data_IF_341287180484
#
_entry.id   IF_341287180484
#
_cell.length_a   1.000
_cell.length_b   1.000
_cell.length_c   1.000
_cell.angle_alpha   90.00
_cell.angle_beta   90.00
_cell.angle_gamma   90.00
#
_symmetry.space_group_name_H-M   'P 1'
#
loop_
_entity.id
_entity.type
_entity.pdbx_description
1 polymer ?
#
# COMPACT_ATOMS: atom_id res chain seq x y z
N UNK A 1 -21.96 -8.74 -14.37
CA UNK A 1 -21.23 -9.85 -13.36
C UNK A 1 -20.00 -9.90 -14.03
N UNK A 2 -19.01 -9.85 -12.71
CA UNK A 2 -17.95 -9.78 -13.09
C UNK A 2 -17.45 -11.46 -12.85
N UNK A 3 -16.84 -12.29 -13.79
CA UNK A 3 -16.56 -13.53 -13.88
C UNK A 3 -15.54 -13.45 -12.59
N UNK A 4 -16.05 -14.79 -12.05
CA UNK A 4 -15.00 -15.21 -10.58
C UNK A 4 -13.64 -15.66 -10.80
N UNK A 5 -13.75 -16.25 -12.36
CA UNK A 5 -12.71 -16.88 -12.72
C UNK A 5 -11.30 -15.80 -12.93
N UNK A 6 -11.99 -14.73 -13.74
CA UNK A 6 -11.33 -13.84 -14.28
C UNK A 6 -10.82 -13.00 -12.83
N UNK A 7 -11.69 -13.22 -11.79
CA UNK A 7 -11.13 -11.95 -10.31
C UNK A 7 -10.10 -13.21 -9.38
N UNK A 8 -10.37 -14.41 -9.43
CA UNK A 8 -9.07 -14.76 -9.18
C UNK A 8 -7.87 -14.91 -9.92
N UNK A 9 -7.77 -15.32 -11.16
CA UNK A 9 -6.82 -15.53 -11.88
C UNK A 9 -6.01 -13.46 -11.74
N UNK A 10 -6.82 -12.78 -11.48
CA UNK A 10 -5.98 -11.65 -11.31
C UNK A 10 -5.41 -11.33 -10.37
N UNK A 11 -6.39 -11.81 -8.78
CA UNK A 11 -5.33 -11.84 -7.37
C UNK A 11 -4.64 -12.74 -7.40
N UNK A 12 -4.60 -13.81 -8.24
CA UNK A 12 -2.84 -14.53 -7.85
C UNK A 12 -1.72 -14.03 -8.44
N UNK A 13 -2.31 -13.20 -9.49
CA UNK A 13 -1.33 -12.23 -10.84
C UNK A 13 -0.69 -11.51 -10.21
N UNK A 14 -1.64 -10.41 -9.39
CA UNK A 14 -1.22 -9.50 -8.65
C UNK A 14 -0.40 -9.90 -7.11
N UNK A 15 -0.51 -10.91 -6.38
CA UNK A 15 0.36 -11.56 -5.56
C UNK A 15 1.38 -11.81 -5.89
N UNK A 16 1.56 -12.56 -7.04
CA UNK A 16 3.08 -12.93 -7.65
C UNK A 16 4.09 -11.99 -7.84
N UNK A 17 3.11 -10.92 -8.83
CA UNK A 17 4.16 -9.78 -9.20
C UNK A 17 4.64 -8.73 -7.81
N UNK A 18 3.58 -8.66 -6.87
CA UNK A 18 4.05 -7.87 -5.37
C UNK A 18 5.46 -8.77 -4.85
N UNK A 19 4.97 -10.05 -4.49
CA UNK A 19 6.18 -11.08 -3.89
C UNK A 19 7.46 -10.66 -4.70
N UNK A 20 7.61 -10.76 -6.18
CA UNK A 20 8.73 -10.39 -6.92
C UNK A 20 9.01 -9.09 -7.05
N UNK A 21 8.61 -7.78 -6.36
CA UNK A 21 8.71 -6.63 -6.43
C UNK A 21 9.27 -6.46 -5.24
N UNK A 22 8.78 -7.27 -4.04
CA UNK A 22 9.15 -7.24 -2.56
C UNK A 22 10.88 -7.76 -2.54
N UNK A 23 10.94 -8.73 -2.90
CA UNK A 23 12.37 -9.46 -3.34
C UNK A 23 12.71 -8.61 -4.22
N UNK A 24 12.97 -8.09 -5.10
CA UNK A 24 13.53 -7.14 -6.12
C UNK A 24 13.89 -5.54 -4.98
N UNK A 25 13.14 -5.46 -4.17
CA UNK A 25 13.46 -4.27 -3.94
C UNK A 25 14.54 -4.01 -2.57
N UNK A 26 14.48 -5.53 -1.16
CA UNK A 26 15.35 -6.08 -0.78
C UNK A 26 16.80 -6.03 -1.37
N UNK A 27 16.29 -6.96 -2.43
CA UNK A 27 17.69 -6.79 -3.22
C UNK A 27 18.71 -6.07 -4.02
N UNK A 28 17.72 -4.94 -3.67
CA UNK A 28 18.28 -3.59 -4.59
C UNK A 28 18.72 -2.91 -3.21
N UNK A 29 17.76 -2.98 -2.50
CA UNK A 29 18.27 -1.86 -0.69
C UNK A 29 19.76 -2.70 0.02
N UNK A 30 19.64 -3.92 -0.27
CA UNK A 30 21.03 -4.53 0.82
C UNK A 30 22.28 -4.73 -0.01
N UNK A 31 22.05 -5.41 -1.39
CA UNK A 31 23.53 -5.65 -2.04
C UNK A 31 23.85 -4.53 -3.36
N UNK A 32 23.09 -3.47 -3.64
CA UNK A 32 23.41 -2.31 -4.26
C UNK A 32 23.47 -1.50 -3.14
N UNK A 33 22.91 -1.20 -2.02
CA UNK A 33 23.12 -0.14 -1.21
C UNK A 33 22.25 1.03 -1.51
N UNK A 34 21.68 1.19 -2.49
CA UNK A 34 21.06 2.10 -3.24
C UNK A 34 20.42 3.17 -1.96
N UNK A 35 20.26 4.63 -2.26
CA UNK A 35 19.47 5.55 -1.65
C UNK A 35 18.29 5.29 -1.73
N UNK A 36 17.27 5.03 -0.56
CA UNK A 36 16.03 4.30 -0.43
C UNK A 36 15.22 5.73 -1.55
N UNK A 37 15.35 6.94 -0.93
CA UNK A 37 14.41 7.98 -1.69
C UNK A 37 14.50 8.11 -2.82
N UNK A 38 16.18 7.69 -3.78
CA UNK A 38 16.09 8.21 -5.24
C UNK A 38 15.63 7.11 -5.88
N UNK A 39 15.71 5.98 -5.43
CA UNK A 39 15.38 4.95 -5.70
C UNK A 39 13.72 4.66 -5.96
N UNK A 40 13.07 4.65 -5.04
CA UNK A 40 11.71 4.91 -5.25
C UNK A 40 11.12 6.34 -6.06
N UNK A 41 11.36 7.51 -5.76
CA UNK A 41 11.42 8.15 -6.94
C UNK A 41 11.52 8.00 -8.01
N UNK A 42 12.75 7.12 -8.82
CA UNK A 42 12.96 6.52 -9.84
C UNK A 42 11.75 5.53 -9.99
N UNK A 43 11.53 4.67 -9.28
CA UNK A 43 10.84 3.67 -9.76
C UNK A 43 9.47 4.01 -9.99
N UNK A 44 8.60 4.84 -9.02
CA UNK A 44 7.62 5.46 -8.88
C UNK A 44 7.55 6.60 -10.41
N UNK A 45 8.85 7.34 -11.06
CA UNK A 45 8.56 8.08 -12.82
C UNK A 45 8.99 6.42 -13.80
N UNK A 46 9.29 5.77 -13.10
CA UNK A 46 8.98 4.67 -14.57
C UNK A 46 7.87 4.16 -14.50
N UNK A 47 7.35 3.65 -13.29
CA UNK A 47 5.91 3.17 -13.10
C UNK A 47 4.74 4.20 -14.06
N UNK A 48 5.12 5.39 -13.39
CA UNK A 48 4.16 6.70 -14.48
C UNK A 48 4.44 6.20 -15.70
N UNK A 49 5.26 6.66 -16.06
CA UNK A 49 5.95 6.42 -17.82
C UNK A 49 5.45 5.12 -18.37
N UNK A 50 5.57 4.21 -17.47
CA UNK A 50 5.13 2.93 -18.16
C UNK A 50 3.37 2.87 -18.27
N UNK A 51 2.61 3.18 -17.06
CA UNK A 51 1.39 3.56 -17.00
C UNK A 51 0.77 4.39 -18.36
N UNK A 52 1.17 5.64 -18.78
CA UNK A 52 0.81 6.28 -19.80
C UNK A 52 0.83 6.16 -21.13
N UNK A 53 2.14 5.18 -21.42
CA UNK A 53 2.66 4.10 -22.60
C UNK A 53 1.75 3.57 -22.96
N UNK A 54 1.07 2.97 -21.45
CA UNK A 54 0.24 1.38 -21.73
C UNK A 54 -1.51 1.86 -21.72
N UNK A 55 -1.89 3.22 -21.16
CA UNK A 55 -3.10 4.01 -21.01
C UNK A 55 -3.37 4.18 -22.69
N UNK A 56 -2.40 5.08 -23.41
CA UNK A 56 -2.55 5.62 -24.83
C UNK A 56 -3.25 6.94 -23.99
N UNK A 57 -3.32 7.29 -25.22
CA UNK A 57 -4.31 8.86 -25.21
C UNK A 57 -4.97 9.01 -25.33
N UNK A 58 -5.50 9.81 -23.94
CA UNK A 58 -6.51 9.89 -23.44
C UNK A 58 -7.45 11.20 -22.69
N UNK A 59 -8.38 11.35 -23.40
CA UNK A 59 -8.97 12.78 -22.91
C UNK A 59 -9.21 13.05 -20.97
N UNK A 60 -8.09 13.42 -20.42
CA UNK A 60 -8.31 13.54 -18.73
C UNK A 60 -7.46 14.11 -18.37
N UNK A 61 -6.25 13.58 -18.70
CA UNK A 61 -4.64 13.45 -17.84
C UNK A 61 -4.62 14.76 -17.25
N UNK A 62 -4.70 15.99 -18.16
CA UNK A 62 -4.37 17.47 -17.64
C UNK A 62 -5.32 17.72 -16.78
N UNK A 63 -6.36 17.31 -16.56
CA UNK A 63 -7.58 17.83 -15.88
C UNK A 63 -7.53 17.29 -14.22
N UNK A 64 -7.17 15.58 -14.62
CA UNK A 64 -6.95 15.32 -13.53
C UNK A 64 -5.37 15.46 -12.76
N UNK A 65 -4.40 16.10 -12.92
CA UNK A 65 -3.22 16.55 -12.71
C UNK A 65 -3.49 18.18 -11.96
N UNK A 66 -4.57 18.49 -11.89
CA UNK A 66 -5.20 20.31 -11.30
C UNK A 66 -5.50 19.96 -10.15
N UNK A 67 -6.20 18.17 -9.81
CA UNK A 67 -7.15 17.96 -8.69
C UNK A 67 -5.81 18.15 -7.48
N UNK A 68 -6.11 18.48 -7.00
CA UNK A 68 -5.70 19.15 -5.16
C UNK A 68 -5.67 17.23 -4.95
N UNK A 69 -6.66 16.79 -4.84
CA UNK A 69 -6.89 15.24 -4.16
C UNK A 69 -5.57 14.15 -5.09
N UNK A 70 -5.67 14.58 -6.07
CA UNK A 70 -4.46 13.42 -7.04
C UNK A 70 -3.06 14.21 -6.19
N UNK A 71 -2.60 15.23 -6.14
CA UNK A 71 -1.70 15.76 -5.07
C UNK A 71 -1.69 14.94 -4.00
N UNK A 72 -2.66 14.80 -3.16
CA UNK A 72 -2.39 14.45 -1.82
C UNK A 72 -2.25 13.25 -1.60
N UNK A 73 -2.83 12.02 -2.57
CA UNK A 73 -2.83 10.54 -2.59
C UNK A 73 -1.80 10.64 -3.35
N UNK A 74 -1.13 11.04 -4.64
CA UNK A 74 0.85 10.80 -4.91
C UNK A 74 2.03 11.32 -3.65
N UNK A 75 1.58 12.31 -3.31
CA UNK A 75 2.37 12.66 -1.85
C UNK A 75 2.32 11.64 -0.92
N UNK A 76 1.43 11.05 -0.30
CA UNK A 76 1.07 10.24 0.63
C UNK A 76 1.59 8.60 -0.27
N UNK A 77 1.70 8.16 -1.08
CA UNK A 77 2.26 7.02 -2.20
C UNK A 77 3.41 6.97 -2.33
N UNK A 78 4.05 8.08 -2.64
CA UNK A 78 5.38 8.37 -2.38
C UNK A 78 6.54 8.11 -0.96
N UNK A 79 5.49 8.85 0.27
CA UNK A 79 5.91 8.52 1.59
C UNK A 79 5.90 7.01 1.78
N UNK A 80 5.02 6.25 1.56
CA UNK A 80 4.89 4.86 1.72
C UNK A 80 5.62 4.35 1.11
N UNK A 81 6.07 4.45 -0.11
CA UNK A 81 6.85 3.54 -0.78
C UNK A 81 8.31 3.58 -0.29
N UNK A 82 8.74 5.31 0.22
CA UNK A 82 9.88 4.78 0.62
C UNK A 82 9.80 4.34 2.42
N UNK A 83 9.09 4.84 2.86
CA UNK A 83 8.74 4.47 4.72
C UNK A 83 9.14 2.42 4.43
N UNK A 84 8.26 1.92 3.05
CA UNK A 84 8.69 0.45 2.85
C UNK A 84 9.88 -0.08 2.77
N UNK A 85 10.80 1.01 2.03
CA UNK A 85 11.88 0.48 0.85
C UNK A 85 13.00 0.87 2.31
N UNK A 86 12.90 2.25 3.21
CA UNK A 86 13.54 1.73 4.83
C UNK A 86 13.13 0.59 5.78
N UNK A 87 11.83 -0.07 5.49
CA UNK A 87 11.88 -0.92 6.76
C UNK A 87 12.30 -2.26 6.02
N UNK A 88 12.65 -2.44 4.16
CA UNK A 88 13.51 -3.50 3.65
C UNK A 88 15.04 -3.07 3.75
N UNK A 89 15.19 -2.05 5.04
CA UNK A 89 16.99 -2.23 5.00
C UNK A 89 16.93 -2.98 5.94
N UNK A 90 16.02 -2.44 7.14
CA UNK A 90 16.04 -3.18 8.77
C UNK A 90 15.75 -4.69 8.51
N UNK A 91 14.35 -5.38 8.00
CA UNK A 91 13.32 -6.71 8.28
C UNK A 91 13.78 -7.38 6.49
N UNK A 92 13.82 -8.55 6.75
CA UNK A 92 13.50 -9.12 5.52
C UNK A 92 11.97 -9.21 4.78
N UNK A 93 12.33 -9.40 3.50
CA UNK A 93 10.45 -9.14 2.79
C UNK A 93 9.70 -9.89 3.80
N UNK A 94 10.27 -11.37 4.20
CA UNK A 94 8.97 -12.41 4.81
C UNK A 94 8.39 -11.27 5.85
N UNK A 95 9.60 -10.52 7.20
CA UNK A 95 9.26 -9.74 8.29
C UNK A 95 8.36 -9.15 7.69
N UNK A 96 8.77 -8.04 6.92
CA UNK A 96 7.60 -6.98 6.46
C UNK A 96 6.42 -7.46 6.09
N UNK A 97 5.93 -8.43 5.27
CA UNK A 97 4.64 -8.86 4.93
C UNK A 97 4.23 -9.50 5.81
N UNK A 98 4.57 -9.69 7.06
CA UNK A 98 3.87 -10.04 8.20
C UNK A 98 3.40 -9.08 8.77
N UNK A 99 4.61 -8.09 9.35
CA UNK A 99 4.05 -6.87 10.20
C UNK A 99 3.36 -5.72 9.23
N UNK A 100 3.68 -5.68 8.02
CA UNK A 100 2.87 -4.91 7.45
C UNK A 100 0.94 -5.28 7.38
N UNK A 101 0.43 -6.40 8.09
CA UNK A 101 -0.62 -7.07 8.55
C UNK A 101 -1.03 -6.33 9.61
N UNK A 102 -0.24 -5.13 9.98
CA UNK A 102 -1.10 -4.08 10.91
C UNK A 102 -1.84 -3.39 10.75
N UNK A 103 -1.41 -2.95 9.12
CA UNK A 103 -2.56 -1.64 8.40
C UNK A 103 -4.06 -2.59 8.10
N UNK A 104 -4.08 -4.04 8.63
CA UNK A 104 -5.10 -4.41 9.18
C UNK A 104 -6.35 -3.32 10.32
N UNK A 105 -5.46 -3.83 11.25
CA UNK A 105 -5.64 -3.27 12.71
C UNK A 105 -6.09 -1.76 12.26
N UNK A 106 -5.11 -1.12 11.99
CA UNK A 106 -4.77 0.46 11.41
C UNK A 106 -6.19 0.88 10.87
N UNK A 107 -6.44 -0.07 9.90
CA UNK A 107 -7.90 0.69 8.99
C UNK A 107 -9.27 0.32 9.49
N UNK A 108 -9.53 -0.79 10.68
CA UNK A 108 -10.57 -0.78 11.52
C UNK A 108 -10.50 0.31 12.31
N UNK A 109 -9.40 0.60 13.19
CA UNK A 109 -9.56 1.42 14.06
C UNK A 109 -9.85 3.00 13.38
N UNK A 110 -9.54 3.09 11.87
CA UNK A 110 -9.43 4.23 10.95
C UNK A 110 -10.94 4.61 10.88
N UNK A 111 -11.32 3.39 10.30
CA UNK A 111 -12.99 3.70 9.16
C UNK A 111 -14.41 3.44 10.86
N UNK A 112 -14.01 2.90 11.79
CA UNK A 112 -14.54 3.12 12.73
C UNK A 112 -14.39 4.47 13.23
N UNK A 113 -13.17 5.54 13.61
CA UNK A 113 -13.21 6.51 14.14
C UNK A 113 -14.23 7.96 12.89
N UNK A 114 -13.54 7.47 11.66
CA UNK A 114 -13.71 8.59 10.72
C UNK A 114 -15.23 8.14 10.33
N UNK A 115 -15.54 7.19 10.07
CA UNK A 115 -16.69 6.76 9.08
C UNK A 115 -18.02 5.89 10.27
N UNK A 116 -17.59 6.41 11.36
CA UNK A 116 -18.43 5.32 12.57
C UNK A 116 -18.86 4.32 12.26
N UNK A 117 -18.52 3.22 11.29
CA UNK A 117 -18.80 2.19 10.91
C UNK A 117 -18.31 1.24 12.26
N UNK A 118 -19.12 0.29 12.70
CA UNK A 118 -19.18 -0.14 14.20
C UNK A 118 -18.54 -1.88 13.77
N UNK A 119 -17.35 -1.59 14.28
CA UNK A 119 -17.10 -3.07 14.16
C UNK A 119 -17.42 -4.38 13.88
N UNK A 120 -17.29 -5.59 13.39
CA UNK A 120 -18.32 -6.88 14.03
C UNK A 120 -17.53 -7.67 15.05
N UNK A 121 -18.16 -8.90 15.83
CA UNK A 121 -17.77 -8.76 17.01
C UNK A 121 -16.61 -10.00 16.32
N UNK A 122 -16.59 -10.40 14.86
CA UNK A 122 -15.92 -11.32 14.38
C UNK A 122 -14.76 -10.37 14.19
N UNK A 123 -14.50 -8.96 14.29
CA UNK A 123 -13.27 -8.14 13.90
C UNK A 123 -12.40 -8.46 14.90
N UNK A 124 -13.05 -8.41 15.67
CA UNK A 124 -12.37 -8.42 17.24
C UNK A 124 -10.62 -9.84 17.44
N UNK A 125 -11.72 -10.98 16.92
CA UNK A 125 -11.54 -12.40 17.37
C UNK A 125 -10.02 -12.21 16.07
N UNK A 126 -10.67 -12.18 14.70
CA UNK A 126 -9.37 -11.69 13.97
C UNK A 126 -8.41 -10.37 14.01
N UNK A 127 -8.77 -9.32 14.56
CA UNK A 127 -7.58 -8.66 15.16
C UNK A 127 -7.29 -9.23 16.30
N UNK A 128 -7.27 -9.80 17.32
CA UNK A 128 -6.87 -10.04 18.21
C UNK A 128 -5.72 -11.26 18.14
N UNK A 129 -6.05 -12.25 16.88
CA UNK A 129 -5.08 -13.13 16.30
C UNK A 129 -3.94 -12.38 15.28
N UNK A 130 -4.66 -11.59 14.56
CA UNK A 130 -3.37 -10.80 13.89
C UNK A 130 -2.52 -9.78 15.02
N UNK A 131 -2.76 -9.52 15.85
CA UNK A 131 -2.13 -8.76 17.15
C UNK A 131 -1.33 -9.66 17.71
N UNK A 132 -1.76 -10.74 17.83
CA UNK A 132 -0.62 -12.27 18.40
C UNK A 132 0.35 -12.21 17.39
N UNK A 133 -0.07 -12.77 16.16
CA UNK A 133 1.00 -13.07 14.97
C UNK A 133 2.16 -11.92 14.81
N UNK A 134 1.59 -10.40 15.27
CA UNK A 134 2.93 -9.41 14.80
C UNK A 134 3.72 -9.69 16.39
N UNK A 135 3.04 -9.58 17.16
CA UNK A 135 3.74 -9.52 18.48
C UNK A 135 4.89 -11.05 18.33
N UNK A 136 4.08 -12.42 17.81
CA UNK A 136 5.55 -12.97 17.57
C UNK A 136 6.61 -12.99 16.40
N UNK A 137 6.47 -12.37 16.04
CA UNK A 137 7.26 -11.56 14.46
C UNK A 137 8.13 -10.30 15.51
N UNK A 138 7.63 -9.39 16.18
CA UNK A 138 8.19 -8.34 16.53
C UNK A 138 9.06 -8.80 18.17
N UNK A 139 8.62 -9.39 18.11
CA UNK A 139 9.46 -10.12 19.75
C UNK A 139 10.82 -10.93 19.22
N UNK A 140 10.69 -11.64 18.09
CA UNK A 140 11.68 -12.26 17.02
C UNK A 140 12.95 -11.50 16.90
N UNK A 141 12.27 -9.69 16.03
CA UNK A 141 13.63 -9.08 15.56
C UNK A 141 14.51 -8.91 16.73
N UNK A 142 15.44 -8.55 16.07
CA UNK A 142 16.85 -8.35 16.86
C UNK A 142 16.27 -6.57 17.63
N UNK A 143 16.69 -6.98 19.07
CA UNK A 143 16.56 -5.82 19.82
C UNK A 143 17.23 -4.39 18.99
N UNK A 144 18.49 -4.34 18.24
CA UNK A 144 18.82 -3.45 17.97
C UNK A 144 18.00 -2.54 16.90
N UNK A 145 17.62 -3.34 16.39
CA UNK A 145 16.39 -2.76 14.82
C UNK A 145 15.22 -2.98 15.03
N UNK A 146 14.87 -3.26 15.84
CA UNK A 146 13.63 -3.86 16.38
C UNK A 146 12.74 -2.63 16.54
N UNK A 147 13.13 -1.36 17.34
CA UNK A 147 12.60 -0.35 16.96
C UNK A 147 12.23 0.66 16.41
N UNK A 148 13.50 0.34 14.89
CA UNK A 148 13.70 1.25 13.85
C UNK A 148 12.61 0.60 13.03
N UNK A 149 12.57 -0.81 13.13
CA UNK A 149 11.52 -1.30 11.79
C UNK A 149 10.57 -1.28 12.29
N UNK A 150 9.77 -1.57 13.45
CA UNK A 150 8.26 -1.02 13.94
C UNK A 150 7.56 0.27 13.49
N UNK A 151 8.44 1.25 14.23
CA UNK A 151 8.20 2.82 13.24
C UNK A 151 8.33 2.76 11.93
N UNK A 152 9.08 2.01 11.27
CA UNK A 152 8.37 2.32 9.93
C UNK A 152 7.48 1.16 9.49
N UNK A 153 6.98 0.79 9.50
CA UNK A 153 5.88 -0.61 9.53
C UNK A 153 4.86 0.35 10.02
N UNK A 154 4.43 1.30 11.34
CA UNK A 154 3.64 1.84 11.96
C UNK A 154 3.41 2.70 10.83
N UNK A 155 4.49 3.83 10.36
CA UNK A 155 4.25 4.60 9.55
C UNK A 155 3.86 4.31 7.68
N UNK A 156 4.45 2.89 7.02
CA UNK A 156 3.59 2.35 6.15
C UNK A 156 2.20 2.21 6.57
N UNK A 157 1.96 1.74 7.77
CA UNK A 157 0.62 1.15 8.17
C UNK A 157 -0.30 2.42 7.92
N UNK A 158 0.01 3.66 8.39
CA UNK A 158 -0.26 5.31 8.48
C UNK A 158 -0.89 5.32 6.77
N UNK A 159 0.55 5.37 6.43
CA UNK A 159 -0.01 6.32 4.82
C UNK A 159 -0.70 5.21 4.05
N UNK A 160 -0.44 3.99 4.24
CA UNK A 160 -1.67 3.47 3.11
C UNK A 160 -3.06 3.33 3.82
N UNK A 161 -3.40 3.14 5.13
CA UNK A 161 -4.63 3.57 4.92
C UNK A 161 -5.21 5.13 4.67
N UNK A 162 -4.26 5.88 5.42
CA UNK A 162 -4.89 7.37 4.81
C UNK A 162 -4.86 7.67 3.15
N UNK A 163 -4.03 6.54 2.34
CA UNK A 163 -4.22 6.56 1.28
C UNK A 163 -5.33 6.07 0.30
N UNK A 164 -6.10 5.13 1.23
CA UNK A 164 -7.16 4.22 1.05
C UNK A 164 -8.83 4.71 1.06
N UNK A 165 -8.65 5.81 2.62
CA UNK A 165 -9.30 6.97 2.94
C UNK A 165 -9.33 7.82 1.70
N UNK A 166 -8.53 8.64 1.83
CA UNK A 166 -8.67 9.42 0.49
C UNK A 166 -9.05 8.54 -0.86
N UNK A 167 -9.23 7.71 -0.97
CA UNK A 167 -9.47 6.70 -2.48
C UNK A 167 -10.97 6.42 -1.96
N UNK A 168 -11.07 6.24 -0.78
CA UNK A 168 -12.92 6.31 -0.41
C UNK A 168 -13.49 7.33 -0.58
N UNK A 169 -12.82 8.21 -0.35
CA UNK A 169 -13.76 9.88 -0.05
C UNK A 169 -13.41 10.37 -1.39
N UNK A 170 -12.93 10.07 -2.50
CA UNK A 170 -12.74 10.57 -3.58
C UNK A 170 -14.26 10.76 -4.28
N UNK A 171 -14.47 12.04 -4.84
CA UNK A 171 -15.77 12.24 -5.47
C UNK A 171 -16.06 11.26 -6.89
N UNK A 172 -15.03 11.21 -7.20
CA UNK A 172 -15.26 10.24 -8.65
C UNK A 172 -15.32 8.99 -8.30
N UNK A 173 -14.98 8.31 -7.18
CA UNK A 173 -15.39 7.13 -6.98
C UNK A 173 -16.96 6.54 -6.48
N UNK A 174 -17.19 7.79 -5.65
CA UNK A 174 -18.82 7.70 -5.26
C UNK A 174 -19.51 8.22 -6.22
N UNK A 175 -18.90 8.72 -7.49
CA UNK A 175 -19.75 8.82 -8.40
C UNK A 175 -20.06 8.04 -9.36
N UNK A 176 -18.56 6.94 -9.81
CA UNK A 176 -18.64 6.42 -10.98
C UNK A 176 -19.99 4.88 -10.65
N UNK A 177 -20.72 4.84 -11.41
CA UNK A 177 -21.50 3.78 -11.38
C UNK A 177 -21.09 2.44 -12.27
N UNK A 178 -19.81 2.47 -13.08
CA UNK A 178 -19.08 1.31 -13.02
C UNK A 178 -17.51 1.26 -13.17
N UNK A 179 -16.94 0.02 -12.75
CA UNK A 179 -15.92 -0.31 -12.28
C UNK A 179 -14.52 0.15 -13.50
N UNK A 180 -14.79 -0.23 -15.05
CA UNK A 180 -14.22 0.74 -16.25
C UNK A 180 -14.59 1.95 -16.28
N UNK A 181 -15.24 2.54 -15.47
CA UNK A 181 -15.26 4.26 -15.40
C UNK A 181 -14.10 4.88 -14.26
N UNK A 182 -14.12 3.92 -12.72
CA UNK A 182 -13.28 3.82 -12.05
C UNK A 182 -11.88 3.95 -12.70
N UNK A 183 -11.62 3.09 -13.50
CA UNK A 183 -10.51 3.03 -14.10
C UNK A 183 -9.61 3.70 -14.44
N UNK A 184 -10.54 4.58 -14.75
CA UNK A 184 -9.84 6.05 -15.97
C UNK A 184 -9.51 7.45 -15.70
N UNK A 185 -10.22 7.77 -14.60
CA UNK A 185 -9.40 8.52 -13.42
C UNK A 185 -9.11 8.50 -12.24
N UNK A 186 -8.55 7.07 -11.71
CA UNK A 186 -7.15 6.52 -10.80
C UNK A 186 -6.29 7.36 -11.58
#
# INVERSE_FOLDING_TARGET
MMDKRKGIILSFLTMFFWALHDVAFRFAAVEFKVEPTVFICFTLFVSAFVLIVVAGPGSGGVSTLKRGHTWAYGIIEVFMNIAQMFALLYITTTEMNFLNRFTVIMSILATWAIFSRKPHSSDFIGGGLVLLGLYMIAAGLDPAIRVQALVCIFFVAFTSVTAAMLGEIHPDNLEAESVRERSRVA
#
